data_IF_525640378608
#
_entry.id   IF_525640378608
#
_cell.length_a   1.000
_cell.length_b   1.000
_cell.length_c   1.000
_cell.angle_alpha   90.00
_cell.angle_beta   90.00
_cell.angle_gamma   90.00
#
_symmetry.space_group_name_H-M   'P 1'
#
loop_
_entity.id
_entity.type
_entity.pdbx_description
1 polymer ?
#
# COMPACT_ATOMS: atom_id res chain seq x y z
N UNK A 1 21.60 55.23 -44.52
CA UNK A 1 20.22 55.12 -43.90
C UNK A 1 19.36 53.82 -44.76
N UNK A 2 18.62 52.55 -43.98
CA UNK A 2 18.17 52.72 -43.03
C UNK A 2 18.45 51.32 -42.49
N UNK A 3 18.43 50.52 -41.48
CA UNK A 3 18.36 49.09 -41.11
C UNK A 3 17.05 48.81 -40.79
N UNK A 4 16.53 47.95 -40.87
CA UNK A 4 15.01 47.82 -41.09
C UNK A 4 14.59 46.64 -39.99
N UNK A 5 14.90 47.03 -38.89
CA UNK A 5 14.68 45.93 -37.75
C UNK A 5 13.59 45.57 -37.69
N UNK A 6 13.08 44.39 -38.54
CA UNK A 6 11.54 43.43 -37.86
C UNK A 6 11.35 43.39 -36.47
N UNK A 7 10.36 43.80 -36.38
CA UNK A 7 9.87 43.56 -34.91
C UNK A 7 8.95 42.21 -35.07
N UNK A 8 9.49 41.15 -34.28
CA UNK A 8 8.70 40.06 -34.13
C UNK A 8 7.40 40.08 -33.89
N UNK A 9 5.89 39.93 -33.83
CA UNK A 9 5.28 40.29 -33.06
C UNK A 9 5.01 39.28 -31.72
N UNK A 10 5.32 39.66 -30.53
CA UNK A 10 4.99 38.58 -29.60
C UNK A 10 3.36 38.73 -29.57
N UNK A 11 2.81 37.19 -29.75
CA UNK A 11 1.95 36.60 -29.40
C UNK A 11 1.59 36.49 -27.88
N UNK A 12 0.90 37.41 -27.62
CA UNK A 12 0.47 37.21 -26.12
C UNK A 12 -0.54 36.71 -25.55
N UNK A 13 -0.82 35.49 -24.65
CA UNK A 13 -1.73 34.85 -24.39
C UNK A 13 -2.58 35.34 -23.99
N UNK A 14 -4.20 35.27 -24.33
CA UNK A 14 -5.12 35.96 -23.79
C UNK A 14 -5.52 35.31 -22.08
N UNK A 15 -6.15 36.17 -21.38
CA UNK A 15 -6.64 35.57 -20.36
C UNK A 15 -7.33 34.66 -19.89
N UNK A 16 -8.42 34.89 -21.21
CA UNK A 16 -9.43 34.23 -21.62
C UNK A 16 -9.13 32.38 -21.73
N UNK A 17 -8.41 32.41 -22.59
CA UNK A 17 -7.29 31.29 -22.78
C UNK A 17 -7.10 30.26 -21.67
N UNK A 18 -6.45 31.45 -20.90
CA UNK A 18 -6.29 31.19 -19.70
C UNK A 18 -7.48 30.15 -18.54
N UNK A 19 -8.32 31.05 -18.43
CA UNK A 19 -9.32 30.65 -17.75
C UNK A 19 -10.12 29.44 -18.31
N UNK A 20 -10.21 29.21 -19.79
CA UNK A 20 -11.11 27.87 -20.07
C UNK A 20 -10.14 26.85 -19.77
N UNK A 21 -8.92 27.09 -19.64
CA UNK A 21 -8.06 25.75 -19.40
C UNK A 21 -8.12 25.31 -18.36
N UNK A 22 -7.84 25.93 -17.33
CA UNK A 22 -7.80 25.98 -15.80
C UNK A 22 -9.42 25.27 -14.97
N UNK A 23 -10.37 25.66 -15.73
CA UNK A 23 -11.73 25.42 -15.74
C UNK A 23 -11.98 23.97 -16.14
N UNK A 24 -11.58 23.55 -17.03
CA UNK A 24 -11.30 22.21 -17.53
C UNK A 24 -10.95 21.26 -16.80
N UNK A 25 -9.53 21.65 -16.61
CA UNK A 25 -8.54 20.85 -15.66
C UNK A 25 -9.35 20.69 -14.13
N UNK A 26 -9.82 21.75 -13.74
CA UNK A 26 -10.66 21.56 -12.55
C UNK A 26 -11.56 20.62 -12.47
N UNK A 27 -12.62 20.60 -14.09
CA UNK A 27 -13.53 19.42 -13.61
C UNK A 27 -12.83 18.01 -14.31
N UNK A 28 -11.62 18.01 -14.38
CA UNK A 28 -11.41 16.55 -14.59
C UNK A 28 -10.84 16.28 -13.35
N UNK A 29 -9.58 17.14 -12.65
CA UNK A 29 -9.17 16.88 -11.41
C UNK A 29 -10.33 15.96 -10.09
N UNK A 30 -11.58 16.72 -10.39
CA UNK A 30 -12.57 16.94 -9.35
C UNK A 30 -13.06 14.97 -9.33
N UNK A 31 -13.40 14.88 -10.50
CA UNK A 31 -13.52 13.25 -10.85
C UNK A 31 -12.03 12.35 -10.63
N UNK A 32 -10.97 12.71 -10.87
CA UNK A 32 -10.17 11.87 -10.92
C UNK A 32 -9.25 12.06 -9.43
N UNK A 33 -9.27 13.00 -8.59
CA UNK A 33 -8.98 12.93 -7.57
C UNK A 33 -9.48 11.89 -6.42
N UNK A 34 -10.78 11.58 -6.16
CA UNK A 34 -11.55 11.04 -4.89
C UNK A 34 -11.01 9.16 -5.61
N UNK A 35 -11.20 8.77 -6.85
CA UNK A 35 -10.78 7.71 -7.78
C UNK A 35 -9.49 7.19 -7.47
N UNK A 36 -8.58 8.56 -7.96
CA UNK A 36 -7.19 8.15 -7.31
C UNK A 36 -7.01 7.79 -5.66
N UNK A 37 -7.53 8.49 -5.02
CA UNK A 37 -7.17 7.95 -3.79
C UNK A 37 -8.21 6.68 -2.98
N UNK A 38 -8.94 5.73 -3.96
CA UNK A 38 -9.12 4.72 -3.70
C UNK A 38 -8.77 3.87 -4.12
N UNK A 39 -8.33 3.78 -5.24
CA UNK A 39 -7.17 3.00 -5.75
C UNK A 39 -5.72 2.80 -5.25
N UNK A 40 -5.91 4.27 -4.74
CA UNK A 40 -4.32 3.73 -3.97
C UNK A 40 -4.05 3.04 -2.72
N UNK A 41 -5.78 3.21 -2.01
CA UNK A 41 -6.24 2.55 -0.94
C UNK A 41 -6.05 1.25 -1.10
N UNK A 42 -6.94 0.78 -2.06
CA UNK A 42 -6.97 -0.57 -2.20
C UNK A 42 -5.58 -1.02 -2.53
N UNK A 43 -4.75 0.04 -3.27
CA UNK A 43 -3.70 -1.22 -3.67
C UNK A 43 -2.33 -1.28 -2.31
N UNK A 44 -2.78 -0.38 -1.70
CA UNK A 44 -1.76 -0.65 -0.23
C UNK A 44 -2.96 -1.68 0.79
N UNK A 45 -4.06 -1.69 0.70
CA UNK A 45 -4.88 -3.09 0.97
C UNK A 45 -3.66 -4.43 0.08
N UNK A 46 -3.85 -4.68 -0.64
CA UNK A 46 -3.50 -5.56 -1.71
C UNK A 46 -1.92 -5.66 -1.39
N UNK A 47 -1.31 -4.66 -1.51
CA UNK A 47 -0.30 -5.24 -0.94
C UNK A 47 0.38 -5.42 0.81
N UNK A 48 -0.10 -5.18 1.66
CA UNK A 48 -0.58 -5.73 2.90
C UNK A 48 -0.73 -7.44 3.15
N UNK A 49 -1.59 -7.65 2.33
CA UNK A 49 -2.14 -9.15 2.04
C UNK A 49 -1.19 -10.16 1.31
N UNK A 50 -0.74 -9.77 0.17
CA UNK A 50 0.81 -10.11 -0.53
C UNK A 50 1.78 -10.31 0.53
N UNK A 51 2.24 -8.85 1.54
CA UNK A 51 3.20 -9.34 2.93
C UNK A 51 2.90 -10.44 3.40
N UNK A 52 1.37 -10.58 3.95
CA UNK A 52 0.88 -11.27 5.36
C UNK A 52 1.31 -12.83 4.88
N UNK A 53 1.03 -13.46 3.29
CA UNK A 53 0.97 -14.18 2.64
C UNK A 53 2.31 -14.68 2.47
N UNK A 54 3.19 -13.92 2.63
CA UNK A 54 5.09 -13.89 2.37
C UNK A 54 5.01 -14.72 3.63
N UNK A 55 4.91 -14.06 4.43
CA UNK A 55 5.25 -14.24 6.27
C UNK A 55 4.79 -15.19 6.72
N UNK A 56 3.53 -15.94 6.02
CA UNK A 56 2.82 -16.89 6.64
C UNK A 56 3.65 -18.16 6.01
N UNK A 57 3.97 -17.72 4.51
CA UNK A 57 4.99 -19.15 4.02
C UNK A 57 6.22 -18.91 4.56
N UNK A 58 6.70 -18.21 5.05
CA UNK A 58 7.83 -17.89 5.73
C UNK A 58 7.85 -18.74 7.02
N UNK A 59 6.92 -18.00 7.98
CA UNK A 59 6.71 -18.99 9.08
C UNK A 59 6.80 -20.78 8.71
N UNK A 60 5.57 -20.73 7.78
CA UNK A 60 5.57 -22.43 7.93
C UNK A 60 6.80 -23.16 7.97
N UNK A 61 7.49 -22.45 6.74
CA UNK A 61 8.90 -23.24 6.22
C UNK A 61 10.25 -23.30 7.55
N UNK A 62 10.01 -22.16 8.57
CA UNK A 62 10.37 -22.02 9.53
C UNK A 62 10.36 -23.02 10.33
N UNK A 63 8.99 -23.49 10.48
CA UNK A 63 8.50 -24.14 11.40
C UNK A 63 8.73 -25.85 11.21
N UNK A 64 8.45 -25.92 9.82
CA UNK A 64 8.53 -27.45 9.50
C UNK A 64 10.53 -27.58 9.88
N UNK A 65 11.34 -26.58 9.82
CA UNK A 65 12.87 -26.72 9.81
C UNK A 65 13.06 -26.53 11.63
N UNK A 66 12.83 -25.80 12.01
CA UNK A 66 13.14 -25.82 13.82
C UNK A 66 11.92 -26.20 14.42
N UNK A 67 10.78 -26.74 14.06
CA UNK A 67 9.48 -26.99 14.66
C UNK A 67 8.92 -25.91 15.30
N UNK A 68 7.61 -26.15 15.68
CA UNK A 68 6.63 -24.93 16.78
C UNK A 68 7.37 -24.49 17.38
N UNK A 69 8.02 -22.84 17.24
CA UNK A 69 8.33 -21.87 18.11
C UNK A 69 7.67 -21.12 18.68
N UNK A 70 6.85 -20.63 19.50
CA UNK A 70 6.50 -19.30 20.16
C UNK A 70 6.90 -18.14 19.84
N UNK A 71 6.45 -17.22 19.73
CA UNK A 71 7.52 -15.68 19.20
C UNK A 71 8.38 -15.42 18.37
N UNK A 72 7.67 -16.02 17.37
CA UNK A 72 8.57 -15.63 15.91
C UNK A 72 7.93 -13.95 15.68
N UNK A 73 8.90 -13.14 15.12
CA UNK A 73 8.92 -11.58 14.51
C UNK A 73 9.17 -11.64 12.81
N UNK A 74 8.80 -11.33 12.02
CA UNK A 74 9.19 -10.85 10.75
C UNK A 74 10.95 -10.73 10.67
N UNK A 75 11.78 -10.02 11.87
CA UNK A 75 12.93 -9.86 12.06
C UNK A 75 13.81 -11.30 11.96
N UNK A 76 13.42 -11.85 13.12
CA UNK A 76 13.84 -13.06 13.19
C UNK A 76 13.84 -14.33 11.78
N UNK A 77 12.63 -13.82 11.22
CA UNK A 77 12.82 -15.12 10.10
C UNK A 77 13.49 -14.47 9.00
N UNK A 78 13.83 -12.69 8.97
CA UNK A 78 14.54 -12.48 8.37
C UNK A 78 16.02 -13.16 8.84
N UNK A 79 16.86 -12.67 9.46
CA UNK A 79 17.66 -13.10 10.69
C UNK A 79 18.19 -14.71 9.87
N UNK A 80 17.26 -15.65 10.27
CA UNK A 80 17.48 -16.85 9.69
C UNK A 80 16.98 -17.17 8.28
N UNK A 81 17.18 -16.50 7.49
CA UNK A 81 17.28 -16.07 5.57
C UNK A 81 15.76 -16.84 5.26
N UNK A 82 14.82 -16.78 5.73
CA UNK A 82 13.47 -17.07 5.63
C UNK A 82 12.76 -16.42 4.82
N UNK A 83 13.36 -14.64 4.76
CA UNK A 83 12.80 -13.65 4.06
C UNK A 83 13.84 -12.64 3.86
N UNK A 84 13.50 -12.09 2.74
CA UNK A 84 15.07 -11.53 1.76
C UNK A 84 15.41 -9.69 2.94
N UNK A 85 13.53 -9.46 3.29
CA UNK A 85 13.90 -8.06 4.16
C UNK A 85 12.28 -8.17 4.79
N UNK A 86 12.75 -7.82 5.99
CA UNK A 86 11.42 -7.32 6.88
C UNK A 86 10.37 -6.31 5.80
N UNK A 87 9.19 -7.02 5.61
CA UNK A 87 8.07 -6.35 5.43
C UNK A 87 7.64 -5.31 5.63
N UNK A 88 7.32 -3.96 5.54
CA UNK A 88 6.69 -2.73 6.13
C UNK A 88 5.35 -2.86 5.77
N UNK A 89 4.22 -2.10 6.60
CA UNK A 89 3.59 -2.15 6.54
C UNK A 89 3.11 -0.49 5.58
N UNK A 90 2.50 -0.90 4.43
CA UNK A 90 2.43 0.62 3.35
C UNK A 90 1.16 1.83 4.33
N UNK A 91 0.86 1.37 5.09
CA UNK A 91 -0.27 2.01 5.56
C UNK A 91 0.14 2.49 6.76
N UNK A 92 1.07 1.98 7.24
CA UNK A 92 1.64 2.34 8.75
C UNK A 92 3.27 1.97 8.69
N UNK A 93 4.15 2.56 7.88
CA UNK A 93 5.70 2.54 7.87
C UNK A 93 6.03 2.09 9.03
N UNK A 94 5.54 2.27 10.49
CA UNK A 94 6.40 2.77 11.64
C UNK A 94 6.07 1.30 12.54
N UNK A 95 4.79 0.35 12.05
CA UNK A 95 4.61 -0.80 12.78
C UNK A 95 5.18 -2.28 11.81
N UNK A 96 5.84 -2.77 12.22
CA UNK A 96 6.11 -4.56 12.15
C UNK A 96 4.87 -5.31 11.57
N UNK A 97 4.75 -6.54 11.05
CA UNK A 97 3.80 -7.09 11.00
C UNK A 97 3.45 -8.33 12.13
N UNK A 98 2.88 -8.37 13.05
CA UNK A 98 2.65 -9.41 14.36
C UNK A 98 2.50 -10.92 13.67
N UNK A 99 3.33 -11.53 14.59
CA UNK A 99 2.96 -13.06 14.32
C UNK A 99 2.55 -13.42 15.09
N UNK A 100 1.50 -14.35 15.00
CA UNK A 100 0.78 -15.52 16.52
C UNK A 100 0.85 -16.47 16.04
N UNK A 101 1.05 -17.91 16.94
CA UNK A 101 0.70 -19.28 16.59
C UNK A 101 0.46 -20.16 17.91
N UNK A 102 -0.70 -20.81 17.63
CA UNK A 102 -1.31 -21.42 18.30
C UNK A 102 -0.21 -22.49 18.69
N UNK A 103 -0.85 -23.04 20.30
CA UNK A 103 0.27 -24.25 21.05
C UNK A 103 -0.74 -25.38 20.03
N UNK A 104 0.18 -26.43 19.84
CA UNK A 104 -0.22 -27.62 19.54
C UNK A 104 0.07 -28.09 17.81
N UNK A 105 0.38 -29.54 17.78
CA UNK A 105 -0.13 -30.01 16.77
C UNK A 105 -0.86 -29.60 15.41
N UNK A 106 -0.39 -29.19 14.62
CA UNK A 106 -1.77 -28.22 13.79
C UNK A 106 -1.84 -26.60 14.34
N UNK A 107 -0.68 -26.06 15.06
CA UNK A 107 -0.88 -24.51 15.53
C UNK A 107 -1.18 -23.97 13.93
N UNK A 108 -2.38 -23.09 14.27
CA UNK A 108 -2.42 -21.97 12.67
C UNK A 108 -1.22 -21.13 13.18
N UNK A 109 -1.00 -19.92 12.11
CA UNK A 109 -0.21 -18.81 12.58
C UNK A 109 -1.15 -17.94 11.61
N UNK A 110 -1.04 -16.61 12.50
CA UNK A 110 -2.09 -16.08 12.34
C UNK A 110 -0.82 -14.57 12.06
N UNK A 111 -1.17 -14.25 10.61
CA UNK A 111 0.13 -13.08 10.39
C UNK A 111 -0.62 -11.57 10.76
N UNK A 112 -0.83 -10.71 11.88
CA UNK A 112 -1.32 -9.36 11.76
C UNK A 112 -0.95 -8.01 11.19
N UNK A 113 -1.94 -7.44 10.63
CA UNK A 113 -1.79 -6.21 9.68
C UNK A 113 -2.04 -5.11 10.95
N UNK A 114 -1.13 -4.21 11.30
CA UNK A 114 -2.11 -3.14 12.22
C UNK A 114 -2.86 -2.14 11.53
N UNK A 115 -2.71 -2.23 10.47
CA UNK A 115 -3.16 -1.47 9.33
C UNK A 115 -4.49 -1.99 8.42
N UNK A 116 -4.47 -3.38 8.38
CA UNK A 116 -5.40 -4.11 7.45
C UNK A 116 -6.68 -5.18 8.06
N UNK A 117 -6.12 -5.79 9.45
CA UNK A 117 -6.42 -7.09 9.90
C UNK A 117 -5.30 -7.83 9.82
N UNK A 118 -6.19 -9.09 10.18
CA UNK A 118 -5.58 -10.27 10.37
C UNK A 118 -5.59 -11.52 9.01
N UNK A 119 -4.31 -11.86 8.78
CA UNK A 119 -4.61 -13.15 7.91
C UNK A 119 -4.44 -14.43 8.67
N UNK A 120 -5.31 -14.88 8.88
CA UNK A 120 -5.38 -16.29 9.23
C UNK A 120 -4.85 -18.13 9.42
N UNK A 121 -4.30 -18.26 8.65
CA UNK A 121 -4.13 -19.90 7.31
C UNK A 121 -5.00 -19.72 6.58
N UNK A 122 -4.57 -18.54 5.71
CA UNK A 122 -4.89 -18.62 4.26
C UNK A 122 -6.24 -17.73 4.47
N UNK A 123 -6.85 -17.46 5.35
CA UNK A 123 -7.75 -16.52 5.64
C UNK A 123 -7.92 -14.96 6.04
N UNK A 124 -8.22 -14.34 4.82
CA UNK A 124 -8.13 -12.69 5.30
C UNK A 124 -9.20 -12.65 5.80
N UNK A 125 -8.94 -12.22 7.35
CA UNK A 125 -9.78 -11.47 8.27
C UNK A 125 -9.92 -9.86 7.97
N UNK A 126 -10.22 -8.94 7.39
CA UNK A 126 -10.10 -7.98 7.38
C UNK A 126 -10.95 -6.65 8.18
N UNK A 127 -10.12 -6.59 8.95
CA UNK A 127 -10.97 -5.31 10.11
C UNK A 127 -12.03 -4.50 9.18
N UNK A 128 -13.17 -4.43 9.12
CA UNK A 128 -14.31 -3.61 8.36
C UNK A 128 -14.10 -2.12 8.56
N UNK A 129 -13.32 -1.91 9.66
CA UNK A 129 -12.89 -0.47 9.85
C UNK A 129 -12.72 0.51 8.67
N UNK A 130 -12.17 0.24 7.97
CA UNK A 130 -10.86 1.43 7.03
C UNK A 130 -11.56 1.40 5.62
N UNK A 131 -12.94 0.68 5.49
CA UNK A 131 -14.14 0.40 4.35
C UNK A 131 -15.25 1.24 4.73
N UNK A 132 -15.54 1.98 5.47
CA UNK A 132 -16.93 2.76 6.06
C UNK A 132 -17.73 3.73 5.64
N UNK A 133 -16.70 4.26 3.92
CA UNK A 133 -16.99 5.14 3.01
C UNK A 133 -17.75 4.88 1.75
N UNK A 134 -18.30 3.32 2.30
CA UNK A 134 -19.30 2.39 1.35
C UNK A 134 -20.66 3.17 1.66
N UNK A 135 -21.08 4.00 1.24
CA UNK A 135 -22.21 5.10 1.26
C UNK A 135 -22.22 5.92 0.81
N UNK A 136 -22.42 6.35 -0.34
CA UNK A 136 -22.92 7.65 -0.75
C UNK A 136 -24.97 6.97 -1.00
#
# INVERSE_FOLDING_TARGET
MMNKLRTKGSAGFTLIELMIVIAIIGILAAIAVPNFNRARAQAKKKSCVANMKTIEGAVELYQMENGTQPNLTPGTLQSNGYLKAEPKCPSDTASAYAISIGSGTGAMTDVTCPAAGNYNHGKLSLQEGADKTKGL
#
